data_IF_047506254042
#
_entry.id   IF_047506254042
#
_cell.length_a   1.000
_cell.length_b   1.000
_cell.length_c   1.000
_cell.angle_alpha   90.00
_cell.angle_beta   90.00
_cell.angle_gamma   90.00
#
_symmetry.space_group_name_H-M   'P 1'
#
loop_
_entity.id
_entity.type
_entity.pdbx_description
1 polymer ?
#
# COMPACT_ATOMS: atom_id res chain seq x y z
N UNK A 1 37.52 35.52 17.61
CA UNK A 1 37.22 34.66 17.73
C UNK A 1 35.99 34.34 19.08
N UNK A 2 34.81 34.12 18.00
CA UNK A 2 33.34 34.45 18.74
C UNK A 2 32.84 32.91 19.74
N UNK A 3 32.91 32.30 20.65
CA UNK A 3 32.49 31.34 21.12
C UNK A 3 31.15 31.03 20.57
N UNK A 4 30.42 30.12 20.05
CA UNK A 4 29.08 29.27 19.40
C UNK A 4 28.34 29.24 20.87
N UNK A 5 27.07 29.69 20.80
CA UNK A 5 25.97 30.74 21.71
C UNK A 5 25.60 28.50 22.32
N UNK A 6 25.93 28.53 23.39
CA UNK A 6 25.61 27.36 24.43
C UNK A 6 24.39 27.01 24.16
N UNK A 7 22.98 27.52 23.72
CA UNK A 7 21.73 27.16 23.94
C UNK A 7 21.02 26.22 22.66
N UNK A 8 22.08 25.68 22.01
CA UNK A 8 21.63 24.29 20.93
C UNK A 8 21.89 22.94 21.85
N UNK A 9 21.90 23.16 23.12
CA UNK A 9 21.67 21.35 24.01
C UNK A 9 20.71 21.38 24.63
N UNK A 10 19.36 21.89 24.27
CA UNK A 10 18.08 21.52 24.63
C UNK A 10 17.64 19.99 23.92
N UNK A 11 18.28 19.11 24.91
CA UNK A 11 17.68 17.60 24.90
C UNK A 11 16.13 17.86 24.71
N UNK A 12 15.69 18.18 23.34
CA UNK A 12 14.30 17.48 23.53
C UNK A 12 13.58 16.25 24.89
N UNK A 13 14.00 16.79 26.09
CA UNK A 13 13.52 15.96 26.91
C UNK A 13 12.31 15.18 26.18
N UNK A 14 12.07 13.76 26.13
CA UNK A 14 11.51 12.61 25.83
C UNK A 14 10.54 12.78 25.92
N UNK A 15 9.28 13.52 25.81
CA UNK A 15 7.65 13.09 26.13
C UNK A 15 7.95 12.06 26.38
N UNK A 16 7.59 11.23 27.30
CA UNK A 16 6.92 9.79 27.56
C UNK A 16 5.94 9.89 27.35
N UNK A 17 5.57 9.00 25.57
CA UNK A 17 4.13 8.89 25.40
C UNK A 17 3.43 7.87 26.14
N UNK A 18 2.52 7.95 26.46
CA UNK A 18 1.65 7.52 27.31
C UNK A 18 1.89 6.14 26.77
N UNK A 19 1.91 5.22 27.03
CA UNK A 19 1.39 3.73 27.12
C UNK A 19 0.12 3.33 28.12
N UNK A 20 -1.18 3.01 27.13
CA UNK A 20 -1.97 2.82 27.83
C UNK A 20 -2.49 1.16 27.49
N UNK A 21 -3.57 0.71 28.32
CA UNK A 21 -3.97 -0.29 27.86
C UNK A 21 -5.08 -0.58 26.67
N UNK A 22 -5.00 -0.37 25.55
CA UNK A 22 -5.67 0.02 24.16
C UNK A 22 -6.85 -0.88 23.86
N UNK A 23 -7.70 -0.39 24.21
CA UNK A 23 -9.06 -1.02 23.84
C UNK A 23 -9.84 -0.42 22.89
N UNK A 24 -11.00 -1.48 22.57
CA UNK A 24 -12.04 -0.60 21.43
C UNK A 24 -12.60 0.65 21.95
N UNK A 25 -12.82 0.49 23.20
CA UNK A 25 -13.53 1.25 23.56
C UNK A 25 -12.88 2.50 24.25
N UNK A 26 -11.57 2.55 24.68
CA UNK A 26 -10.69 3.73 24.89
C UNK A 26 -10.57 4.38 23.30
N UNK A 27 -10.03 3.53 22.24
CA UNK A 27 -9.88 4.01 21.20
C UNK A 27 -11.09 4.60 20.30
N UNK A 28 -12.53 3.94 20.72
CA UNK A 28 -13.75 5.24 20.15
C UNK A 28 -14.14 6.30 20.87
N UNK A 29 -13.56 6.25 22.33
CA UNK A 29 -14.10 7.41 23.56
C UNK A 29 -13.16 8.32 23.26
N UNK A 30 -11.74 8.18 23.13
CA UNK A 30 -10.76 8.80 22.79
C UNK A 30 -11.23 10.55 22.03
N UNK A 31 -10.74 11.51 22.54
CA UNK A 31 -11.43 12.93 21.86
C UNK A 31 -10.32 13.26 21.41
N UNK A 32 -10.20 14.72 19.94
CA UNK A 32 -9.03 14.55 19.57
C UNK A 32 -8.36 16.09 20.35
N UNK A 33 -7.55 16.24 20.54
CA UNK A 33 -6.63 17.60 20.96
C UNK A 33 -6.45 18.46 20.12
N UNK A 34 -5.72 19.71 21.07
CA UNK A 34 -5.39 20.39 19.93
C UNK A 34 -4.17 20.45 18.98
N UNK A 35 -3.64 18.96 19.06
CA UNK A 35 -2.20 18.77 18.65
C UNK A 35 -2.29 16.89 18.39
N UNK A 36 -1.85 16.38 16.99
CA UNK A 36 -1.56 15.05 17.21
C UNK A 36 -1.19 14.35 18.68
N UNK A 37 -2.32 13.89 19.18
CA UNK A 37 -2.28 12.90 20.22
C UNK A 37 -1.69 11.42 19.68
N UNK A 38 -0.82 10.63 20.15
CA UNK A 38 -0.71 9.13 20.26
C UNK A 38 -0.56 8.42 21.81
N UNK A 39 -1.35 7.55 21.58
CA UNK A 39 -1.97 6.26 22.18
C UNK A 39 -1.25 4.97 22.30
N UNK A 40 -0.38 4.70 22.42
CA UNK A 40 0.61 3.57 22.71
C UNK A 40 0.58 2.36 23.64
N UNK A 41 0.09 1.35 22.64
CA UNK A 41 -0.22 0.11 23.21
C UNK A 41 0.80 -0.51 24.01
N UNK A 42 0.07 -1.35 25.27
CA UNK A 42 1.39 -1.45 26.61
C UNK A 42 1.39 -2.93 25.90
N UNK A 43 -0.24 -3.34 25.58
CA UNK A 43 0.08 -5.08 25.06
C UNK A 43 1.47 -5.35 23.77
N UNK A 44 1.36 -4.00 22.98
CA UNK A 44 2.13 -3.83 21.82
C UNK A 44 3.19 -3.14 21.71
N UNK A 45 4.34 -2.89 22.08
CA UNK A 45 5.20 -2.11 21.79
C UNK A 45 5.64 -1.52 19.82
N UNK A 46 5.24 -0.42 20.26
CA UNK A 46 5.35 0.34 18.94
C UNK A 46 4.12 0.34 18.31
N UNK A 47 2.77 -0.16 18.47
CA UNK A 47 1.41 -0.17 18.20
C UNK A 47 0.92 0.94 18.54
N UNK A 48 0.21 1.45 18.34
CA UNK A 48 -0.82 2.51 18.67
C UNK A 48 -1.86 3.19 17.89
N UNK A 49 -2.60 3.90 18.78
CA UNK A 49 -3.57 4.77 17.83
C UNK A 49 -3.10 6.40 17.42
N UNK A 50 -2.99 6.93 16.85
CA UNK A 50 -2.58 8.63 16.16
C UNK A 50 -4.19 8.85 16.05
N UNK A 51 -4.69 10.20 16.65
CA UNK A 51 -5.59 11.10 16.91
C UNK A 51 -5.17 12.43 16.17
N UNK A 52 -6.06 12.60 15.22
CA UNK A 52 -5.58 14.02 14.46
C UNK A 52 -5.98 15.24 15.14
N UNK A 53 -6.41 16.39 15.31
CA UNK A 53 -6.55 17.32 15.58
C UNK A 53 -7.94 17.55 15.13
N UNK A 54 -8.59 17.28 13.68
CA UNK A 54 -9.20 16.99 12.84
C UNK A 54 -10.38 15.56 13.33
N UNK A 55 -9.97 15.10 14.65
CA UNK A 55 -10.79 13.78 14.79
C UNK A 55 -10.86 12.48 14.59
N UNK A 56 -9.41 12.00 13.10
CA UNK A 56 -9.27 11.18 12.11
C UNK A 56 -8.32 10.54 13.24
N UNK A 57 -8.66 9.05 13.52
CA UNK A 57 -8.10 8.20 14.19
C UNK A 57 -7.49 7.24 12.92
N UNK A 58 -6.00 6.83 13.10
CA UNK A 58 -5.52 5.70 12.55
C UNK A 58 -4.68 5.32 13.22
N UNK A 59 -4.92 3.95 13.02
CA UNK A 59 -3.73 2.64 13.83
C UNK A 59 -2.14 3.04 12.94
N UNK A 60 -1.03 3.01 13.93
CA UNK A 60 0.00 3.11 13.51
C UNK A 60 0.65 2.07 13.86
N UNK A 61 1.66 1.91 13.26
CA UNK A 61 3.41 1.59 14.12
C UNK A 61 4.43 2.44 14.14
N UNK A 62 5.27 2.32 14.99
CA UNK A 62 6.51 3.26 15.19
C UNK A 62 7.52 2.35 15.55
N UNK A 63 8.45 2.38 14.64
CA UNK A 63 9.53 1.34 14.54
C UNK A 63 10.76 2.23 14.31
N UNK A 64 12.10 1.65 14.63
CA UNK A 64 13.53 2.19 14.00
C UNK A 64 13.65 1.44 12.97
N UNK A 65 13.90 2.35 11.73
CA UNK A 65 14.22 1.51 10.48
C UNK A 65 15.42 2.14 9.58
N UNK A 66 16.52 1.34 9.53
CA UNK A 66 17.73 2.21 8.93
C UNK A 66 18.53 3.30 9.87
N UNK A 67 17.78 2.98 11.53
CA UNK A 67 18.52 4.56 12.30
C UNK A 67 17.42 5.32 12.81
N UNK A 68 16.42 5.23 11.66
CA UNK A 68 15.45 6.67 12.41
C UNK A 68 14.06 5.92 12.17
N UNK A 69 13.65 7.06 13.41
CA UNK A 69 12.06 6.23 14.11
C UNK A 69 10.86 6.57 12.41
N UNK A 70 10.18 5.91 12.36
CA UNK A 70 9.54 5.85 11.49
C UNK A 70 8.20 5.46 11.33
N UNK A 71 7.11 6.13 11.50
CA UNK A 71 5.51 5.97 11.71
C UNK A 71 5.12 5.19 10.35
N UNK A 72 4.11 4.34 10.75
CA UNK A 72 3.87 3.17 9.05
C UNK A 72 2.11 3.49 9.91
N UNK A 73 1.39 4.00 8.81
CA UNK A 73 0.02 4.34 9.16
C UNK A 73 -0.88 2.42 8.66
N UNK A 74 -1.53 1.76 9.28
CA UNK A 74 -1.79 0.48 9.05
C UNK A 74 -3.35 0.45 8.67
N UNK A 75 -4.46 1.23 9.38
CA UNK A 75 -5.46 1.47 8.48
C UNK A 75 -6.27 2.87 9.20
N UNK A 76 -7.00 3.09 8.72
CA UNK A 76 -7.97 4.18 9.47
C UNK A 76 -9.00 3.45 10.58
N UNK A 77 -9.33 3.47 11.77
CA UNK A 77 -10.00 3.86 13.20
C UNK A 77 -11.62 3.21 12.44
N UNK A 78 -11.87 2.21 12.54
CA UNK A 78 -13.15 2.03 12.12
C UNK A 78 -12.43 1.06 10.38
N UNK A 79 -12.32 1.02 9.78
CA UNK A 79 -11.94 0.31 8.76
C UNK A 79 -11.76 -1.23 9.12
N UNK A 80 -11.21 -1.02 10.03
CA UNK A 80 -10.32 -2.18 10.88
C UNK A 80 -10.26 -2.26 12.65
N UNK A 81 -10.61 -3.55 13.14
CA UNK A 81 -10.90 -3.92 14.16
C UNK A 81 -9.66 -4.08 14.65
N UNK A 82 -9.41 -3.63 16.21
CA UNK A 82 -8.43 -3.66 16.88
C UNK A 82 -7.40 -5.27 17.50
N UNK A 83 -8.15 -5.73 17.12
CA UNK A 83 -7.68 -7.71 17.22
C UNK A 83 -6.58 -7.59 16.14
N UNK A 84 -7.19 -7.45 14.46
CA UNK A 84 -6.67 -7.07 13.23
C UNK A 84 -5.49 -6.34 13.13
N UNK A 85 -5.92 -5.31 13.89
CA UNK A 85 -4.73 -3.75 13.58
C UNK A 85 -3.16 -4.43 14.65
N UNK A 86 -3.55 -5.04 15.57
CA UNK A 86 -2.50 -5.71 16.50
C UNK A 86 -2.08 -7.05 15.81
N UNK A 87 -2.63 -7.57 15.08
CA UNK A 87 -1.63 -8.21 14.17
C UNK A 87 -1.67 -8.47 12.98
N UNK A 88 -1.60 -7.31 12.06
CA UNK A 88 -0.88 -6.59 11.52
C UNK A 88 0.44 -5.75 11.55
N UNK A 89 0.06 -5.26 12.88
CA UNK A 89 1.16 -4.18 13.15
C UNK A 89 2.28 -5.98 13.77
N UNK A 90 2.07 -6.61 14.20
CA UNK A 90 2.82 -7.53 14.99
C UNK A 90 3.18 -8.19 13.73
N UNK A 91 2.88 -8.30 12.52
CA UNK A 91 3.85 -9.13 11.17
C UNK A 91 4.23 -7.64 10.84
N UNK A 92 4.40 -6.97 10.81
CA UNK A 92 5.01 -5.48 10.16
C UNK A 92 6.15 -5.38 11.26
N UNK A 93 6.01 -5.39 12.36
CA UNK A 93 7.32 -5.11 13.64
C UNK A 93 8.57 -6.29 13.19
N UNK A 94 7.75 -7.43 13.07
CA UNK A 94 8.47 -8.39 12.67
C UNK A 94 9.76 -8.49 11.91
N UNK A 95 8.84 -8.39 10.45
CA UNK A 95 9.22 -7.78 9.36
C UNK A 95 9.98 -6.82 9.21
N UNK A 96 9.87 -5.64 9.97
CA UNK A 96 11.18 -4.72 10.14
C UNK A 96 12.39 -5.15 11.43
N UNK A 97 11.94 -6.68 12.37
CA UNK A 97 13.03 -7.05 13.58
C UNK A 97 14.19 -7.93 12.30
N UNK A 98 13.35 -8.43 11.01
CA UNK A 98 13.94 -9.18 10.03
C UNK A 98 14.89 -8.23 8.89
N UNK A 99 14.64 -6.92 9.31
CA UNK A 99 16.17 -5.96 7.75
C UNK A 99 14.74 -5.76 7.58
N UNK A 100 13.08 -5.96 7.31
CA UNK A 100 12.51 -5.23 6.14
C UNK A 100 12.34 -3.92 5.95
N UNK A 101 12.08 -3.42 5.14
CA UNK A 101 11.04 -1.93 5.21
C UNK A 101 9.95 -2.01 4.66
N UNK A 102 8.78 -2.01 5.69
CA UNK A 102 7.06 -1.93 5.62
C UNK A 102 7.06 -0.65 4.44
N UNK A 103 7.81 0.27 5.26
CA UNK A 103 7.59 1.64 4.61
C UNK A 103 7.53 1.84 2.94
N UNK A 104 8.91 1.63 3.06
CA UNK A 104 9.24 1.73 1.62
C UNK A 104 8.28 0.74 0.69
N UNK A 105 7.50 -0.70 0.89
CA UNK A 105 7.08 -1.64 0.29
C UNK A 105 5.85 -1.01 -0.09
N UNK A 106 5.00 -0.17 0.69
CA UNK A 106 3.56 0.49 1.04
C UNK A 106 3.97 1.49 0.05
N UNK A 107 5.30 2.22 -0.27
CA UNK A 107 5.71 3.63 -0.81
C UNK A 107 5.48 2.83 -2.12
N UNK A 108 6.56 1.92 -2.88
CA UNK A 108 6.69 0.98 -4.19
C UNK A 108 5.28 0.97 -4.69
N UNK A 109 4.43 0.19 -3.61
CA UNK A 109 3.12 -0.38 -4.15
C UNK A 109 2.06 1.09 -4.52
N UNK A 110 2.19 1.72 -4.16
CA UNK A 110 1.78 3.09 -4.43
C UNK A 110 1.99 4.25 -5.64
N UNK A 111 3.61 3.65 -5.74
CA UNK A 111 4.26 4.59 -7.00
C UNK A 111 4.04 3.35 -7.84
N UNK A 112 3.97 2.43 -7.95
CA UNK A 112 3.39 1.37 -8.92
C UNK A 112 1.96 1.43 -9.77
N UNK A 113 2.15 1.92 -10.87
CA UNK A 113 0.82 1.67 -11.50
C UNK A 113 0.01 0.36 -11.64
N UNK A 114 -1.13 0.39 -11.43
CA UNK A 114 -2.18 -0.83 -11.58
C UNK A 114 -2.11 -0.92 -13.24
N UNK A 115 -2.06 -2.14 -13.75
CA UNK A 115 -2.15 -3.02 -14.85
C UNK A 115 -3.14 -2.22 -15.31
N UNK A 116 -4.57 -1.48 -14.77
CA UNK A 116 -5.47 -0.66 -15.49
C UNK A 116 -4.74 0.85 -16.24
N UNK A 117 -4.36 1.40 -15.48
CA UNK A 117 -3.70 2.46 -15.57
C UNK A 117 -2.45 2.81 -16.45
N UNK A 118 -1.78 1.48 -16.55
CA UNK A 118 -0.69 1.45 -17.25
C UNK A 118 -1.62 0.81 -18.76
N UNK A 119 -2.65 -0.03 -18.77
CA UNK A 119 -3.33 -0.36 -19.95
C UNK A 119 -3.59 1.16 -20.61
N UNK A 120 -4.33 2.05 -20.34
CA UNK A 120 -4.65 3.04 -20.70
C UNK A 120 -3.48 4.03 -21.27
N UNK A 121 -2.61 4.29 -20.70
CA UNK A 121 -1.05 4.98 -20.73
C UNK A 121 -0.78 4.21 -22.48
N UNK A 122 -1.06 2.89 -22.08
CA UNK A 122 -0.41 1.95 -23.71
C UNK A 122 -1.19 2.11 -24.98
N UNK A 123 -2.86 2.28 -24.33
CA UNK A 123 -4.18 2.77 -25.26
C UNK A 123 -3.57 4.06 -25.87
N UNK A 124 -3.25 5.13 -25.36
CA UNK A 124 -3.03 6.34 -25.48
C UNK A 124 -1.76 7.01 -26.50
N UNK A 125 -0.78 5.97 -26.30
CA UNK A 125 0.41 6.29 -27.36
C UNK A 125 0.28 4.78 -28.16
N UNK A 126 -0.26 4.02 -27.89
CA UNK A 126 -0.29 2.53 -29.58
C UNK A 126 -1.61 3.03 -30.51
N UNK A 127 -2.47 4.03 -29.73
CA UNK A 127 -3.76 4.00 -30.54
C UNK A 127 -3.73 4.79 -31.91
N UNK A 128 -2.89 6.07 -32.33
CA UNK A 128 -2.60 6.80 -33.46
C UNK A 128 -2.02 6.00 -34.72
N UNK A 129 -1.19 4.60 -33.54
CA UNK A 129 -0.33 4.03 -34.84
C UNK A 129 -1.39 2.90 -35.40
N UNK A 130 -2.65 2.35 -35.01
CA UNK A 130 -2.93 1.35 -35.30
C UNK A 130 -4.09 1.60 -36.04
N UNK A 131 -4.65 0.11 -36.66
CA UNK A 131 -5.36 0.22 -37.84
C UNK A 131 -6.96 0.32 -36.94
N UNK A 132 -8.16 1.12 -37.30
CA UNK A 132 -9.53 1.38 -36.83
C UNK A 132 -9.74 -0.16 -36.44
N UNK A 133 -9.91 -1.35 -36.92
CA UNK A 133 -9.77 -2.32 -36.51
C UNK A 133 -9.34 -3.28 -35.49
N UNK A 134 -8.07 -3.07 -35.96
CA UNK A 134 -6.58 -3.38 -34.71
C UNK A 134 -7.44 -2.98 -33.24
N UNK A 135 -7.72 -1.45 -33.04
CA UNK A 135 -7.69 -0.83 -32.53
C UNK A 135 -8.74 -1.22 -31.30
N UNK A 136 -10.34 -1.41 -31.97
CA UNK A 136 -11.04 -1.95 -31.58
C UNK A 136 -11.04 -3.50 -30.79
N UNK A 137 -10.44 -4.17 -31.41
CA UNK A 137 -9.99 -5.58 -30.71
C UNK A 137 -9.38 -5.20 -30.07
N UNK A 138 -8.22 -4.66 -29.62
CA UNK A 138 -7.55 -4.45 -28.27
C UNK A 138 -8.68 -3.59 -27.62
N UNK A 139 -8.78 -3.19 -27.41
CA UNK A 139 -10.63 -2.43 -26.44
C UNK A 139 -11.02 -3.58 -25.87
N UNK A 140 -11.67 -4.32 -27.06
CA UNK A 140 -12.88 -5.38 -26.18
C UNK A 140 -12.17 -6.37 -25.73
N UNK A 141 -10.77 -6.94 -25.99
CA UNK A 141 -9.90 -7.85 -25.37
C UNK A 141 -9.79 -7.41 -23.99
N UNK A 142 -9.34 -5.97 -23.98
CA UNK A 142 -8.78 -5.48 -23.10
C UNK A 142 -9.95 -5.15 -21.62
N UNK A 143 -10.62 -4.95 -21.98
CA UNK A 143 -12.26 -4.46 -21.15
C UNK A 143 -12.66 -6.10 -20.76
N UNK A 144 -13.05 -7.12 -21.33
CA UNK A 144 -13.86 -8.27 -21.38
C UNK A 144 -13.07 -9.55 -20.67
N UNK A 145 -11.81 -9.48 -20.58
CA UNK A 145 -11.03 -10.41 -20.44
C UNK A 145 -9.65 -10.11 -19.29
N UNK A 146 -8.81 -9.24 -20.42
CA UNK A 146 -7.57 -9.01 -19.40
C UNK A 146 -7.89 -7.97 -17.93
N UNK A 147 -8.66 -7.17 -17.83
CA UNK A 147 -8.78 -5.99 -16.75
C UNK A 147 -9.60 -6.77 -15.87
N UNK A 148 -10.63 -7.30 -15.94
CA UNK A 148 -10.97 -8.19 -14.70
C UNK A 148 -10.00 -8.83 -13.72
N UNK A 149 -8.99 -9.70 -14.61
CA UNK A 149 -8.21 -10.35 -14.09
C UNK A 149 -7.01 -9.89 -13.33
N UNK A 150 -6.56 -8.37 -14.43
CA UNK A 150 -4.95 -8.13 -13.61
C UNK A 150 -5.15 -6.47 -13.44
N UNK A 151 -6.12 -5.90 -13.65
CA UNK A 151 -7.00 -4.59 -13.82
C UNK A 151 -6.23 -3.55 -13.07
N UNK A 152 -6.69 -4.45 -11.48
CA UNK A 152 -6.39 -3.79 -10.13
C UNK A 152 -4.83 -4.18 -9.35
N UNK A 153 -4.16 -5.46 -10.02
CA UNK A 153 -3.26 -5.76 -9.48
C UNK A 153 -2.11 -4.21 -9.89
N UNK A 154 -1.13 -4.23 -9.34
CA UNK A 154 0.37 -3.07 -9.37
C UNK A 154 0.70 -4.18 -10.61
N UNK A 155 1.63 -3.71 -11.39
CA UNK A 155 2.27 -3.94 -12.58
C UNK A 155 3.67 -4.42 -12.47
N UNK A 156 4.19 -4.76 -11.24
CA UNK A 156 5.25 -5.38 -10.59
C UNK A 156 4.86 -6.78 -9.70
N UNK A 157 3.61 -6.86 -10.10
CA UNK A 157 3.48 -8.47 -8.95
C UNK A 157 3.13 -9.21 -10.09
N UNK A 158 2.26 -8.68 -11.24
CA UNK A 158 2.06 -9.71 -12.14
C UNK A 158 3.05 -10.85 -12.91
N UNK A 159 3.05 -11.92 -12.12
CA UNK A 159 4.31 -12.86 -12.44
C UNK A 159 3.69 -13.69 -13.59
N UNK A 160 4.67 -14.76 -14.31
CA UNK A 160 4.23 -15.62 -15.24
C UNK A 160 3.33 -16.51 -14.44
N UNK A 161 3.09 -16.96 -13.18
CA UNK A 161 2.63 -17.55 -12.82
C UNK A 161 0.71 -17.06 -12.53
N UNK A 162 0.53 -15.86 -12.58
CA UNK A 162 -0.52 -15.60 -12.56
C UNK A 162 -1.03 -15.01 -14.02
N UNK A 163 -0.71 -14.85 -14.84
CA UNK A 163 -0.63 -15.44 -16.44
C UNK A 163 -1.03 -16.43 -16.95
N UNK A 164 -0.30 -17.69 -16.27
CA UNK A 164 -0.78 -19.31 -16.64
C UNK A 164 -2.53 -19.71 -16.15
N UNK A 165 -2.16 -19.55 -14.72
CA UNK A 165 -3.44 -19.35 -14.25
C UNK A 165 -4.82 -19.03 -14.77
N UNK A 166 -4.33 -17.50 -15.09
CA UNK A 166 -5.54 -16.71 -16.10
C UNK A 166 -6.00 -17.26 -17.33
N UNK A 167 -4.54 -17.76 -17.86
CA UNK A 167 -4.92 -18.19 -19.35
C UNK A 167 -5.48 -19.73 -19.58
N UNK A 168 -5.16 -20.42 -18.66
CA UNK A 168 -5.81 -21.90 -18.48
C UNK A 168 -7.29 -21.72 -17.91
N UNK A 169 -7.59 -20.99 -17.05
CA UNK A 169 -9.25 -20.48 -16.83
C UNK A 169 -9.68 -19.95 -17.80
N UNK A 170 -9.03 -18.71 -18.87
CA UNK A 170 -9.64 -18.57 -19.75
C UNK A 170 -10.23 -19.45 -21.99
N UNK A 171 -8.99 -20.08 -21.45
CA UNK A 171 -9.03 -21.34 -22.54
C UNK A 171 -10.18 -22.13 -22.35
N UNK A 172 -10.52 -22.43 -21.24
CA UNK A 172 -11.23 -23.95 -20.94
C UNK A 172 -12.54 -23.92 -21.90
N UNK A 173 -13.33 -22.47 -22.21
CA UNK A 173 -14.08 -22.40 -22.81
C UNK A 173 -14.31 -21.71 -24.29
N UNK A 174 -13.16 -20.90 -24.50
CA UNK A 174 -13.06 -20.11 -25.62
C UNK A 174 -11.64 -20.29 -26.33
N UNK A 175 -10.41 -20.99 -26.23
CA UNK A 175 -9.31 -21.19 -26.34
C UNK A 175 -8.51 -19.75 -27.79
N UNK A 176 -9.52 -20.01 -28.55
CA UNK A 176 -9.17 -19.08 -29.45
C UNK A 176 -9.36 -17.64 -29.16
N UNK A 177 -10.45 -17.09 -28.03
CA UNK A 177 -10.17 -15.94 -27.49
C UNK A 177 -9.11 -15.80 -26.58
N UNK A 178 -8.80 -16.72 -25.84
CA UNK A 178 -7.62 -16.86 -24.71
C UNK A 178 -6.42 -16.43 -25.31
N UNK A 179 -5.99 -17.50 -26.60
CA UNK A 179 -4.92 -17.24 -27.52
C UNK A 179 -4.46 -15.36 -27.58
N UNK A 180 -5.94 -15.07 -28.15
CA UNK A 180 -5.53 -13.23 -28.71
C UNK A 180 -5.69 -12.77 -27.76
N UNK A 181 -5.70 -12.78 -26.48
CA UNK A 181 -6.26 -12.37 -25.33
C UNK A 181 -4.66 -12.12 -24.71
N UNK A 182 -3.76 -13.45 -24.77
CA UNK A 182 -2.72 -13.77 -24.10
C UNK A 182 -1.70 -12.83 -25.47
N UNK A 183 -1.80 -12.66 -26.79
CA UNK A 183 -0.83 -12.33 -27.48
C UNK A 183 -1.28 -10.62 -27.10
N UNK A 184 -1.96 -9.90 -26.92
CA UNK A 184 -2.63 -8.40 -26.79
C UNK A 184 -1.55 -8.30 -24.92
N UNK A 185 -1.90 -9.02 -24.23
CA UNK A 185 -1.33 -8.90 -22.82
C UNK A 185 0.40 -8.58 -23.53
N UNK A 186 1.04 -10.11 -23.75
CA UNK A 186 2.35 -9.99 -24.12
C UNK A 186 2.85 -8.88 -25.03
N UNK A 187 2.14 -8.48 -25.94
CA UNK A 187 2.75 -7.14 -26.54
C UNK A 187 2.90 -5.58 -25.70
N UNK A 188 1.72 -5.69 -24.52
CA UNK A 188 1.53 -4.86 -23.46
C UNK A 188 2.85 -4.45 -23.07
N UNK A 189 3.24 -6.08 -22.33
CA UNK A 189 3.99 -6.36 -21.37
C UNK A 189 5.60 -6.22 -21.67
N UNK A 190 5.82 -7.00 -22.90
CA UNK A 190 7.37 -7.19 -23.06
C UNK A 190 7.73 -6.32 -24.50
N UNK A 191 7.73 -5.21 -24.61
CA UNK A 191 8.44 -4.55 -25.62
C UNK A 191 9.15 -3.02 -25.27
#
# INVERSE_FOLDING_TARGET
MRPWPEKARRRREGATMPRVDLTAKLARDSQPGPKDTILFDKALSGFGLRIHPSGRKVWIVQARIEGRSRRIVIARFGEMQLAEARRRARDMLDRIRKGGNPAEDIRREKETPSFRAFAGEYLRRSDPHWKPSGRESVRVYLKARILPAFGTMPLDRIGPEDVAAWFDAASKNKPGAANRALEILRAMMFR
#
